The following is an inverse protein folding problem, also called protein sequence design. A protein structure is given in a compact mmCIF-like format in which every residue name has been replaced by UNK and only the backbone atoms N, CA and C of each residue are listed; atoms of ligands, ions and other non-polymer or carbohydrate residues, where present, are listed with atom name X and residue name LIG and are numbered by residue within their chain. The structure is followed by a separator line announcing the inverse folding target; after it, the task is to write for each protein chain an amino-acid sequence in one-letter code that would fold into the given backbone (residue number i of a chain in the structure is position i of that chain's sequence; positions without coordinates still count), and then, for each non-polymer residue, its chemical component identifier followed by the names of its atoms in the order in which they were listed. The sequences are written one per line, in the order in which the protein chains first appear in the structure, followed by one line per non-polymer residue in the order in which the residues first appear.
data_IF_350486779813
#
_entry.id   IF_350486779813
#
_cell.length_a   1.000
_cell.length_b   1.000
_cell.length_c   1.000
_cell.angle_alpha   90.00
_cell.angle_beta   90.00
_cell.angle_gamma   90.00
#
_symmetry.space_group_name_H-M   'P 1'
#
loop_
_entity.id
_entity.type
_entity.pdbx_description
1 polymer ?
#
# COMPACT_ATOMS: atom_id res chain seq x y z
N UNK A 1 13.98 -24.18 -42.85
CA UNK A 1 13.39 -24.42 -41.72
C UNK A 1 13.04 -22.91 -41.56
N UNK A 2 11.90 -22.91 -41.25
CA UNK A 2 11.11 -21.38 -40.17
C UNK A 2 11.43 -22.29 -38.75
N UNK A 3 11.56 -20.95 -38.71
CA UNK A 3 11.86 -20.93 -36.93
C UNK A 3 9.95 -20.36 -36.46
N UNK A 4 10.17 -21.68 -35.63
CA UNK A 4 8.06 -21.72 -35.61
C UNK A 4 7.99 -20.60 -34.33
N UNK A 5 8.98 -19.84 -33.87
CA UNK A 5 8.74 -19.21 -32.68
C UNK A 5 8.10 -17.90 -32.91
N UNK A 6 7.15 -18.01 -32.03
CA UNK A 6 6.70 -16.70 -31.86
C UNK A 6 6.56 -15.65 -31.14
N UNK A 7 7.30 -14.57 -31.90
CA UNK A 7 7.83 -13.70 -31.38
C UNK A 7 6.94 -12.13 -30.70
N UNK A 8 6.81 -11.81 -29.44
CA UNK A 8 5.80 -11.02 -29.25
C UNK A 8 6.64 -9.72 -30.15
N UNK A 9 5.68 -8.83 -30.35
CA UNK A 9 5.89 -7.54 -30.45
C UNK A 9 6.82 -6.71 -29.31
N UNK A 10 7.40 -6.04 -29.71
CA UNK A 10 7.55 -4.72 -28.77
C UNK A 10 6.38 -4.02 -28.60
N UNK A 11 5.88 -3.50 -27.06
CA UNK A 11 4.59 -2.75 -26.89
C UNK A 11 4.55 -1.49 -27.43
N UNK A 12 5.53 -0.77 -28.15
CA UNK A 12 5.09 0.07 -29.09
C UNK A 12 4.57 0.07 -30.81
N UNK A 13 4.89 -1.19 -30.94
CA UNK A 13 4.45 -1.57 -32.34
C UNK A 13 3.53 -2.93 -31.82
N UNK A 14 2.58 -2.57 -31.07
CA UNK A 14 0.94 -3.56 -30.70
C UNK A 14 0.08 -2.70 -30.77
N UNK A 15 -0.93 -3.36 -31.56
CA UNK A 15 -1.75 -2.70 -32.04
C UNK A 15 -3.41 -2.69 -30.61
N UNK A 16 -3.16 -1.42 -30.06
CA UNK A 16 -4.27 -1.86 -28.63
C UNK A 16 -5.97 -1.51 -29.33
N UNK A 17 -6.86 -1.85 -29.27
CA UNK A 17 -8.00 -1.95 -30.11
C UNK A 17 -9.21 -1.87 -28.52
N UNK A 18 -9.02 -0.69 -27.62
CA UNK A 18 -10.20 -0.58 -26.26
C UNK A 18 -11.17 -0.73 -27.22
N UNK A 19 -12.17 -1.63 -25.80
CA UNK A 19 -13.46 -1.55 -25.77
C UNK A 19 -14.17 -1.99 -26.99
N UNK A 20 -13.46 -3.79 -27.28
CA UNK A 20 -13.66 -3.93 -28.25
C UNK A 20 -15.03 -5.10 -27.93
N UNK A 21 -15.27 -5.61 -26.59
CA UNK A 21 -16.30 -6.23 -26.23
C UNK A 21 -16.20 -5.82 -24.68
N UNK A 22 -17.94 -5.97 -24.60
CA UNK A 22 -18.10 -6.21 -22.60
C UNK A 22 -17.58 -6.46 -21.97
N UNK A 23 -17.33 -5.71 -20.91
CA UNK A 23 -16.25 -6.84 -19.55
C UNK A 23 -16.59 -7.96 -19.43
N UNK A 24 -15.81 -8.56 -19.05
CA UNK A 24 -15.95 -10.10 -18.24
C UNK A 24 -15.77 -9.76 -16.98
N UNK A 25 -14.69 -9.05 -16.81
CA UNK A 25 -14.36 -8.78 -15.28
C UNK A 25 -14.09 -7.09 -15.00
N UNK A 26 -14.25 -6.94 -13.30
CA UNK A 26 -14.38 -5.68 -13.23
C UNK A 26 -12.86 -5.04 -13.45
N UNK A 27 -12.32 -3.67 -13.46
CA UNK A 27 -11.20 -3.45 -13.78
C UNK A 27 -10.53 -4.18 -12.23
N UNK A 28 -11.10 -3.50 -10.92
CA UNK A 28 -10.51 -3.88 -10.21
C UNK A 28 -10.23 -5.16 -9.53
N UNK A 29 -10.48 -5.87 -10.31
CA UNK A 29 -10.49 -7.62 -10.14
C UNK A 29 -9.05 -7.73 -10.85
N UNK A 30 -9.32 -7.29 -12.49
CA UNK A 30 -8.05 -7.47 -13.26
C UNK A 30 -6.64 -6.97 -12.66
N UNK A 31 -6.87 -5.70 -12.31
CA UNK A 31 -5.71 -5.26 -11.50
C UNK A 31 -5.43 -5.66 -10.61
N UNK A 32 -5.79 -6.52 -9.95
CA UNK A 32 -5.11 -7.06 -8.79
C UNK A 32 -4.80 -8.54 -9.04
N UNK A 33 -5.41 -8.87 -10.03
CA UNK A 33 -4.86 -10.27 -10.57
C UNK A 33 -3.64 -9.92 -11.28
N UNK A 34 -3.23 -8.72 -11.75
CA UNK A 34 -1.87 -8.24 -12.45
C UNK A 34 -0.50 -8.03 -11.51
N UNK A 35 -1.12 -7.17 -10.24
CA UNK A 35 -0.31 -7.17 -9.43
C UNK A 35 0.42 -8.61 -8.69
N UNK A 36 -0.97 -9.40 -9.10
CA UNK A 36 -0.26 -11.14 -7.74
C UNK A 36 0.49 -11.72 -9.45
N UNK A 37 0.09 -11.41 -10.22
CA UNK A 37 1.58 -12.05 -11.12
C UNK A 37 2.09 -10.90 -11.65
N UNK A 38 2.23 -10.45 -11.49
CA UNK A 38 3.70 -9.13 -11.66
C UNK A 38 4.86 -9.31 -10.55
N UNK A 39 4.20 -10.36 -9.42
CA UNK A 39 5.21 -10.74 -7.73
C UNK A 39 5.80 -11.79 -8.41
N UNK A 40 7.43 -11.75 -8.42
CA UNK A 40 8.20 -12.76 -8.46
C UNK A 40 8.03 -14.25 -7.92
N UNK A 41 7.27 -14.90 -8.19
CA UNK A 41 6.60 -16.23 -7.78
C UNK A 41 8.29 -17.07 -7.90
N UNK A 42 8.80 -17.24 -6.87
CA UNK A 42 10.18 -18.41 -6.95
C UNK A 42 9.12 -19.91 -6.61
N UNK A 43 8.80 -20.43 -7.77
CA UNK A 43 8.53 -21.98 -7.66
C UNK A 43 9.50 -22.85 -6.51
N UNK A 44 8.82 -23.34 -5.59
CA UNK A 44 9.60 -24.28 -4.62
C UNK A 44 10.27 -25.76 -5.76
N UNK A 45 11.13 -26.08 -4.94
CA UNK A 45 11.61 -27.52 -5.68
C UNK A 45 10.51 -28.40 -5.72
N UNK A 46 9.74 -28.39 -4.27
CA UNK A 46 9.06 -29.31 -4.73
C UNK A 46 7.39 -28.88 -5.45
N UNK A 47 7.33 -27.68 -6.47
CA UNK A 47 5.69 -27.21 -6.87
C UNK A 47 5.18 -26.23 -5.74
N UNK A 48 5.19 -27.35 -4.32
CA UNK A 48 4.33 -26.37 -3.06
C UNK A 48 4.35 -25.02 -3.62
N UNK A 49 3.12 -24.26 -2.88
CA UNK A 49 3.01 -22.96 -2.77
C UNK A 49 1.46 -22.69 -1.43
N UNK A 50 1.79 -21.58 -0.91
CA UNK A 50 1.34 -21.54 0.09
C UNK A 50 -0.14 -19.87 -0.31
N UNK A 51 -1.17 -19.91 0.33
CA UNK A 51 -1.87 -18.82 0.22
C UNK A 51 -1.21 -17.80 0.11
N UNK A 52 0.04 -17.54 1.43
CA UNK A 52 0.42 -16.62 1.84
C UNK A 52 1.85 -16.29 1.32
N UNK A 53 2.06 -16.63 0.19
CA UNK A 53 3.39 -16.44 -0.30
C UNK A 53 3.55 -15.25 -1.03
N UNK A 54 4.72 -14.36 -0.52
CA UNK A 54 4.70 -12.97 -1.19
C UNK A 54 4.33 -11.88 -0.30
N UNK A 55 3.26 -12.42 1.06
CA UNK A 55 2.83 -11.62 1.85
C UNK A 55 2.86 -11.64 3.10
N UNK A 56 3.81 -12.05 3.73
CA UNK A 56 4.46 -12.63 5.29
C UNK A 56 6.27 -11.92 5.20
N UNK A 57 6.21 -11.03 6.12
CA UNK A 57 7.52 -10.30 6.32
C UNK A 57 7.91 -10.38 7.74
N UNK A 58 9.00 -10.30 8.09
CA UNK A 58 9.50 -10.42 9.14
C UNK A 58 9.79 -8.91 9.78
N UNK A 59 9.20 -8.89 11.04
CA UNK A 59 8.92 -7.79 11.63
C UNK A 59 9.76 -6.77 12.06
N UNK A 60 10.82 -7.56 12.67
CA UNK A 60 12.50 -6.79 13.00
C UNK A 60 13.05 -6.62 11.95
N UNK A 61 13.10 -7.14 10.52
CA UNK A 61 13.88 -6.86 9.42
C UNK A 61 12.76 -6.40 8.17
N UNK A 62 11.63 -6.54 8.37
CA UNK A 62 11.05 -6.05 6.73
C UNK A 62 11.33 -7.32 5.49
N UNK A 63 12.05 -8.06 5.99
CA UNK A 63 11.90 -8.57 4.65
C UNK A 63 11.27 -9.84 4.15
N UNK A 64 10.91 -10.10 3.41
CA UNK A 64 9.79 -11.31 3.06
C UNK A 64 10.26 -12.46 3.64
N UNK A 65 9.41 -13.09 3.97
CA UNK A 65 9.61 -14.76 4.61
C UNK A 65 9.57 -15.63 3.42
N UNK A 66 10.68 -16.51 3.65
CA UNK A 66 10.32 -17.79 2.69
C UNK A 66 9.44 -19.09 2.85
N UNK A 67 8.67 -19.61 2.00
CA UNK A 67 7.89 -20.60 2.10
C UNK A 67 8.71 -22.15 1.84
N UNK A 68 8.80 -22.50 3.38
CA UNK A 68 10.05 -24.31 3.01
C UNK A 68 8.79 -24.96 3.37
N UNK A 69 9.03 -26.04 2.23
CA UNK A 69 8.36 -27.53 2.24
C UNK A 69 9.03 -28.61 1.79
N UNK A 70 8.59 -29.80 1.69
CA UNK A 70 9.28 -30.87 1.85
C UNK A 70 8.34 -32.07 0.72
N UNK A 71 8.69 -32.82 0.00
CA UNK A 71 8.46 -33.79 -0.53
C UNK A 71 7.97 -34.82 0.64
N UNK A 72 8.63 -35.16 2.08
CA UNK A 72 8.45 -35.90 2.74
C UNK A 72 7.74 -35.65 3.75
N UNK A 73 7.30 -34.55 3.65
CA UNK A 73 6.49 -33.95 5.19
C UNK A 73 4.40 -33.71 4.74
N UNK A 74 3.96 -34.28 5.63
CA UNK A 74 2.60 -33.19 5.79
C UNK A 74 2.42 -31.87 5.83
N UNK A 75 1.67 -31.11 5.29
CA UNK A 75 1.50 -30.03 4.84
C UNK A 75 1.54 -29.38 6.00
N UNK A 76 1.00 -29.94 7.37
CA UNK A 76 1.39 -29.14 8.98
C UNK A 76 2.64 -29.15 9.15
N UNK A 77 3.22 -29.06 8.37
CA UNK A 77 5.03 -29.34 8.47
C UNK A 77 5.60 -27.94 8.20
N UNK A 78 4.90 -27.66 6.67
CA UNK A 78 4.87 -26.41 6.09
C UNK A 78 5.33 -25.01 6.56
N UNK A 79 6.16 -24.36 6.38
CA UNK A 79 6.96 -22.92 7.39
C UNK A 79 6.90 -21.83 6.69
N UNK A 80 7.06 -20.61 7.47
CA UNK A 80 7.86 -19.60 6.35
C UNK A 80 9.10 -19.18 7.31
N UNK A 81 10.34 -18.82 7.12
CA UNK A 81 11.67 -18.23 7.59
C UNK A 81 12.11 -17.44 6.91
N UNK A 82 12.36 -16.52 7.91
CA UNK A 82 13.09 -15.02 7.15
C UNK A 82 14.33 -15.07 6.45
N UNK A 83 13.81 -14.23 5.03
CA UNK A 83 15.19 -14.63 4.04
C UNK A 83 16.51 -13.95 4.62
N UNK A 84 16.48 -12.76 5.49
CA UNK A 84 17.96 -12.14 5.91
C UNK A 84 18.27 -12.75 6.83
N UNK A 85 17.73 -13.79 7.98
CA UNK A 85 18.29 -14.46 8.87
C UNK A 85 19.15 -16.11 8.14
N UNK A 86 18.37 -16.03 7.34
CA UNK A 86 18.83 -17.05 6.16
C UNK A 86 20.17 -16.94 5.78
N UNK A 87 20.07 -15.74 5.33
CA UNK A 87 21.22 -15.50 4.53
C UNK A 87 22.96 -14.83 5.17
N UNK A 88 22.43 -14.16 6.26
CA UNK A 88 23.12 -13.71 7.46
C UNK A 88 22.34 -13.80 8.76
N UNK A 89 22.89 -14.68 9.46
CA UNK A 89 21.85 -15.23 10.70
C UNK A 89 22.47 -13.85 11.95
N UNK A 90 23.33 -12.93 11.58
CA UNK A 90 23.71 -12.07 12.52
C UNK A 90 23.10 -10.58 12.16
N UNK A 91 22.33 -10.60 11.02
CA UNK A 91 21.44 -9.29 10.98
C UNK A 91 19.97 -9.53 11.34
N UNK A 92 19.31 -10.59 11.65
CA UNK A 92 18.49 -10.93 12.11
C UNK A 92 18.02 -11.91 13.29
N UNK A 93 17.25 -12.25 14.51
CA UNK A 93 16.83 -12.98 15.50
C UNK A 93 16.81 -14.54 15.14
N UNK A 94 16.29 -14.68 13.66
CA UNK A 94 15.56 -15.89 12.79
C UNK A 94 13.89 -15.99 13.17
N UNK A 95 13.24 -15.81 12.51
CA UNK A 95 11.64 -15.68 12.78
C UNK A 95 10.70 -17.11 11.60
N UNK A 96 10.28 -17.31 12.24
CA UNK A 96 10.05 -18.86 12.00
C UNK A 96 8.44 -19.14 12.38
N UNK A 97 7.52 -19.51 11.68
CA UNK A 97 6.15 -19.84 11.55
C UNK A 97 5.95 -20.74 10.80
N UNK A 98 4.76 -21.64 11.50
CA UNK A 98 4.58 -22.97 10.50
C UNK A 98 3.15 -22.29 9.74
N UNK A 99 2.81 -23.17 8.88
CA UNK A 99 1.92 -22.89 7.96
C UNK A 99 0.39 -22.42 8.40
N UNK A 100 -0.03 -23.80 8.80
CA UNK A 100 -0.80 -24.35 9.68
C UNK A 100 -1.78 -23.33 11.10
N UNK A 101 -0.15 -22.88 12.14
CA UNK A 101 -0.31 -22.01 12.79
C UNK A 101 -0.73 -20.53 12.41
N UNK A 102 -0.04 -19.98 11.27
CA UNK A 102 -0.12 -18.66 10.45
C UNK A 102 -1.70 -18.62 9.79
N UNK A 103 -2.45 -19.46 9.17
CA UNK A 103 -3.76 -19.55 8.97
C UNK A 103 -4.88 -20.16 9.61
N UNK A 104 -4.87 -20.51 10.76
CA UNK A 104 -5.57 -20.10 12.07
C UNK A 104 -5.54 -19.02 12.48
N UNK A 105 -4.39 -18.42 12.71
CA UNK A 105 -4.50 -17.14 13.81
C UNK A 105 -5.12 -16.15 12.86
N UNK A 106 -4.64 -16.17 11.29
CA UNK A 106 -4.93 -14.99 10.36
C UNK A 106 -7.13 -15.76 10.14
N UNK A 107 -6.85 -16.43 9.75
CA UNK A 107 -8.45 -16.72 9.78
C UNK A 107 -9.10 -16.50 11.28
N UNK A 108 -9.00 -16.34 12.47
CA UNK A 108 -9.42 -16.43 13.46
C UNK A 108 -9.57 -14.80 13.76
N UNK A 109 -8.39 -13.76 13.24
CA UNK A 109 -8.46 -12.31 13.53
C UNK A 109 -9.49 -11.65 12.32
N UNK A 110 -9.30 -12.19 11.04
CA UNK A 110 -9.96 -12.33 9.81
C UNK A 110 -11.17 -12.39 10.19
N UNK A 111 -12.27 -13.23 10.83
CA UNK A 111 -13.20 -13.39 11.54
C UNK A 111 -13.57 -12.61 12.72
N UNK A 112 -12.71 -12.36 13.34
CA UNK A 112 -13.56 -11.28 15.11
C UNK A 112 -13.40 -10.19 14.02
N UNK A 113 -12.67 -9.50 13.11
CA UNK A 113 -12.71 -8.05 12.03
C UNK A 113 -14.10 -8.21 11.66
N UNK A 114 -14.52 -8.87 11.25
CA UNK A 114 -15.68 -9.08 9.81
C UNK A 114 -16.90 -8.91 11.04
N UNK A 115 -16.88 -10.27 11.76
CA UNK A 115 -17.89 -9.99 13.01
C UNK A 115 -18.29 -8.66 13.90
N UNK A 116 -16.91 -8.02 14.17
CA UNK A 116 -16.98 -6.87 14.54
C UNK A 116 -17.42 -5.75 13.80
N UNK A 117 -17.80 -5.76 12.51
CA UNK A 117 -17.77 -4.62 11.74
C UNK A 117 -19.39 -5.18 11.54
N UNK A 118 -19.88 -6.21 11.57
CA UNK A 118 -21.07 -6.39 11.12
C UNK A 118 -21.79 -6.29 12.71
N UNK A 119 -21.56 -6.34 13.48
CA UNK A 119 -21.88 -5.71 14.23
C UNK A 119 -22.05 -4.44 15.27
N UNK A 120 -21.10 -3.76 14.63
CA UNK A 120 -20.85 -2.52 15.02
C UNK A 120 -20.05 -1.46 13.70
N UNK A 121 -21.14 -1.31 12.99
CA UNK A 121 -20.19 -1.02 11.69
C UNK A 121 -20.06 0.73 11.62
N UNK A 122 -21.18 1.24 12.32
CA UNK A 122 -21.11 2.46 12.32
C UNK A 122 -20.01 2.98 13.48
N UNK A 123 -19.81 2.69 14.63
CA UNK A 123 -18.61 2.59 15.45
C UNK A 123 -17.38 2.69 15.32
N UNK A 124 -17.18 1.32 14.00
CA UNK A 124 -15.96 1.30 13.67
C UNK A 124 -15.59 2.14 12.47
N UNK A 125 -16.04 2.47 11.94
CA UNK A 125 -16.13 3.88 10.81
C UNK A 125 -15.68 4.96 11.65
N UNK A 126 -16.84 5.61 12.52
CA UNK A 126 -16.18 6.59 13.41
C UNK A 126 -14.74 6.28 14.29
N UNK A 127 -14.59 5.36 14.71
CA UNK A 127 -12.73 5.32 15.10
C UNK A 127 -11.91 5.27 14.27
N UNK A 128 -12.32 4.09 12.94
CA UNK A 128 -11.43 4.32 11.97
C UNK A 128 -11.38 5.81 10.83
N UNK A 129 -12.12 6.55 11.06
CA UNK A 129 -12.27 8.25 10.72
C UNK A 129 -11.02 8.52 11.53
N UNK A 130 -11.63 8.56 12.95
CA UNK A 130 -10.85 9.69 13.90
C UNK A 130 -9.25 9.46 13.80
N UNK A 131 -8.62 8.03 13.71
CA UNK A 131 -7.55 7.94 13.50
C UNK A 131 -7.06 8.11 12.35
N UNK A 132 -7.30 8.40 11.22
CA UNK A 132 -6.79 8.83 9.88
C UNK A 132 -7.35 10.02 10.05
N UNK A 133 -7.92 10.75 10.99
CA UNK A 133 -7.83 12.03 11.15
C UNK A 133 -6.98 12.58 12.25
N UNK A 134 -6.92 12.34 13.11
CA UNK A 134 -5.96 12.34 14.01
C UNK A 134 -4.36 12.79 13.31
N UNK A 135 -4.37 11.46 12.75
CA UNK A 135 -3.09 11.47 11.43
C UNK A 135 -3.00 12.55 9.96
N UNK A 136 -4.17 12.96 9.65
CA UNK A 136 -4.71 12.94 8.64
C UNK A 136 -4.81 15.04 8.54
N UNK A 137 -5.73 15.16 9.96
CA UNK A 137 -6.30 16.18 9.78
C UNK A 137 -4.88 17.55 9.67
N UNK A 138 -4.34 17.58 11.15
CA UNK A 138 -3.15 18.31 10.79
C UNK A 138 -2.41 18.36 10.00
N UNK A 139 -1.93 17.46 9.13
CA UNK A 139 -1.12 17.48 7.35
C UNK A 139 -1.96 18.03 6.75
N UNK A 140 -3.33 17.75 6.67
CA UNK A 140 -3.99 17.95 5.70
C UNK A 140 -4.21 19.32 5.52
N UNK A 141 -4.22 19.92 6.54
CA UNK A 141 -4.53 21.39 6.79
C UNK A 141 -3.23 21.96 6.54
N UNK A 142 -1.91 21.95 6.90
CA UNK A 142 -1.05 22.14 6.43
C UNK A 142 -0.24 22.10 4.87
N UNK A 143 -0.85 20.98 4.54
CA UNK A 143 -0.86 21.09 3.19
C UNK A 143 -1.23 21.71 2.02
N UNK A 144 -3.07 21.89 2.72
CA UNK A 144 -3.74 22.73 1.90
C UNK A 144 -3.25 24.20 2.30
N UNK A 145 -3.00 24.39 3.33
CA UNK A 145 -2.01 26.31 3.24
C UNK A 145 -0.87 25.99 3.09
N UNK A 146 -0.26 25.31 2.53
CA UNK A 146 0.88 25.65 1.34
C UNK A 146 1.06 25.45 0.52
N UNK A 147 -0.28 24.74 -0.28
CA UNK A 147 -0.56 24.72 -1.53
C UNK A 147 -1.26 26.17 -1.93
N UNK A 148 -2.27 26.90 -0.85
CA UNK A 148 -2.90 27.70 -1.32
C UNK A 148 -1.20 28.99 -1.15
N UNK A 149 -0.67 28.99 -0.24
CA UNK A 149 0.39 29.78 -0.49
C UNK A 149 1.64 30.15 -1.84
N UNK A 150 1.76 28.41 -1.82
CA UNK A 150 2.55 28.67 -3.44
C UNK A 150 1.90 28.91 -4.79
N UNK A 151 0.09 28.51 -4.56
CA UNK A 151 -0.68 29.11 -5.96
C UNK A 151 -0.68 30.45 -5.65
N UNK A 152 -0.43 31.28 -4.89
CA UNK A 152 -0.57 33.02 -4.62
C UNK A 152 1.02 33.53 -4.89
N UNK A 153 1.83 32.64 -4.45
CA UNK A 153 3.40 33.63 -4.93
C UNK A 153 3.54 33.06 -6.62
N UNK A 154 3.16 31.98 -7.14
CA UNK A 154 3.39 31.72 -8.71
C UNK A 154 2.32 32.99 -9.21
N UNK A 155 1.01 33.09 -8.37
CA UNK A 155 0.60 34.38 -9.45
C UNK A 155 1.28 35.88 -9.33
N UNK A 156 1.68 35.90 -7.61
CA UNK A 156 2.02 37.31 -7.69
C UNK A 156 3.82 37.04 -8.78
N UNK A 157 4.81 35.98 -8.99
CA UNK A 157 5.86 35.99 -10.31
C UNK A 157 5.04 36.43 -11.20
N UNK A 158 3.79 35.92 -11.88
CA UNK A 158 3.41 36.36 -12.68
C UNK A 158 2.85 37.52 -12.98
N UNK A 159 2.64 38.32 -11.94
CA UNK A 159 2.43 39.48 -11.96
C UNK A 159 3.58 40.43 -11.79
N UNK A 160 4.92 39.87 -11.21
CA UNK A 160 6.10 40.58 -10.86
C UNK A 160 6.63 40.91 -12.84
N UNK A 161 6.73 39.77 -13.06
CA UNK A 161 7.14 39.04 -14.38
C UNK A 161 6.45 39.73 -15.72
N UNK A 162 5.35 40.20 -15.38
CA UNK A 162 4.25 41.61 -16.41
C UNK A 162 5.39 42.61 -16.34
N UNK A 163 5.40 42.95 -15.04
CA UNK A 163 5.90 44.23 -14.94
C UNK A 163 7.46 44.98 -14.85
N UNK A 164 7.75 43.74 -14.65
CA UNK A 164 9.75 43.84 -15.11
C UNK A 164 9.47 44.13 -16.84
N UNK A 165 8.85 43.64 -17.34
CA UNK A 165 8.42 43.16 -18.79
C UNK A 165 7.67 44.66 -18.85
N UNK A 166 7.02 45.29 -19.08
CA UNK A 166 6.89 46.57 -19.48
C UNK A 166 8.13 47.45 -18.75
N UNK A 167 8.35 47.58 -17.84
CA UNK A 167 9.75 48.43 -17.28
C UNK A 167 10.84 47.98 -18.40
N UNK A 168 11.17 46.92 -18.80
CA UNK A 168 12.10 46.39 -19.85
C UNK A 168 11.84 47.22 -21.02
N UNK A 169 10.60 46.87 -21.56
CA UNK A 169 9.70 47.92 -22.99
C UNK A 169 9.99 49.09 -23.02
N UNK A 170 9.51 49.86 -21.80
CA UNK A 170 10.12 51.41 -21.37
C UNK A 170 11.13 52.12 -21.43
N UNK A 171 12.52 50.99 -21.11
CA UNK A 171 13.22 51.57 -20.78
C UNK A 171 13.64 52.33 -19.97
N UNK A 172 12.87 51.86 -18.99
CA UNK A 172 13.43 51.58 -17.48
C UNK A 172 14.40 50.56 -16.61
N UNK A 173 14.22 49.33 -16.92
CA UNK A 173 15.04 48.93 -16.58
C UNK A 173 15.81 47.91 -17.96
N UNK A 174 17.58 47.94 -17.58
CA UNK A 174 18.12 47.42 -18.55
C UNK A 174 18.35 46.23 -19.40
N UNK A 175 18.53 45.07 -19.67
CA UNK A 175 18.39 44.27 -20.35
C UNK A 175 19.29 43.12 -19.82
N UNK A 176 20.38 43.33 -19.81
CA UNK A 176 20.98 42.85 -18.27
C UNK A 176 20.17 42.25 -17.25
N UNK A 177 19.59 43.63 -16.63
CA UNK A 177 18.85 43.17 -15.13
C UNK A 177 17.64 42.62 -15.41
N UNK A 178 17.11 42.69 -16.48
CA UNK A 178 15.66 41.67 -16.74
C UNK A 178 16.00 40.58 -17.44
N UNK A 179 17.02 39.92 -17.96
CA UNK A 179 17.45 38.68 -17.83
C UNK A 179 17.46 37.92 -16.59
N UNK A 180 18.58 38.74 -15.29
CA UNK A 180 18.99 38.11 -14.25
C UNK A 180 17.60 37.44 -13.48
N UNK A 181 16.57 38.65 -13.83
CA UNK A 181 15.32 38.77 -12.95
C UNK A 181 14.71 38.00 -13.28
N UNK A 182 14.08 37.49 -14.85
CA UNK A 182 13.34 36.66 -15.40
C UNK A 182 13.88 35.33 -15.07
N UNK A 183 15.08 35.09 -15.57
CA UNK A 183 15.83 33.76 -14.90
C UNK A 183 15.60 33.39 -13.42
N UNK A 184 15.67 33.96 -13.06
CA UNK A 184 15.33 34.00 -10.98
C UNK A 184 13.87 33.66 -10.75
N UNK A 185 13.10 34.40 -11.74
CA UNK A 185 11.44 33.87 -11.38
C UNK A 185 11.25 32.96 -11.76
N UNK A 186 11.74 32.92 -13.26
CA UNK A 186 11.20 30.99 -13.81
C UNK A 186 11.49 30.14 -12.98
N UNK A 187 12.59 30.31 -12.49
CA UNK A 187 13.17 29.00 -11.53
C UNK A 187 12.66 28.72 -10.55
N UNK A 188 12.33 30.31 -9.82
CA UNK A 188 11.43 30.47 -8.48
C UNK A 188 9.85 29.39 -8.94
N UNK A 189 9.45 29.83 -10.07
CA UNK A 189 8.21 29.09 -10.42
C UNK A 189 8.32 27.85 -10.86
N UNK A 190 9.21 27.70 -11.41
CA UNK A 190 9.24 25.95 -11.85
C UNK A 190 9.46 24.96 -10.24
N UNK A 191 10.52 25.48 -9.53
CA UNK A 191 10.04 25.27 -8.47
C UNK A 191 8.81 25.02 -7.10
N UNK A 192 8.01 25.83 -7.30
CA UNK A 192 6.84 26.05 -7.02
C UNK A 192 5.81 25.31 -7.25
N UNK A 193 5.94 24.82 -9.15
CA UNK A 193 4.61 24.37 -9.86
C UNK A 193 5.51 22.33 -9.47
N UNK A 194 6.41 22.65 -9.03
CA UNK A 194 7.01 20.97 -8.84
C UNK A 194 6.79 20.62 -7.29
N UNK A 195 6.36 21.74 -6.55
CA UNK A 195 5.99 21.20 -4.83
C UNK A 195 4.68 21.40 -4.96
N UNK A 196 3.93 22.79 -5.70
CA UNK A 196 2.17 22.13 -5.97
C UNK A 196 1.72 21.11 -6.37
N UNK A 197 2.55 20.28 -7.46
CA UNK A 197 1.94 19.20 -8.07
C UNK A 197 2.43 17.62 -6.93
N UNK A 198 3.53 18.15 -5.98
CA UNK A 198 3.39 17.47 -5.26
C UNK A 198 2.68 17.34 -3.68
N UNK A 199 2.39 18.18 -3.23
CA UNK A 199 1.39 18.33 -2.44
C UNK A 199 0.31 17.96 -2.56
N UNK A 200 -0.08 18.22 -4.46
CA UNK A 200 -1.60 17.94 -4.55
C UNK A 200 -1.98 16.38 -5.00
N UNK A 201 -0.52 15.77 -5.29
CA UNK A 201 -0.74 14.38 -5.20
C UNK A 201 -0.69 13.65 -3.66
N UNK A 202 0.08 14.29 -2.57
CA UNK A 202 0.00 13.93 -1.19
C UNK A 202 -1.79 14.28 -0.40
N UNK A 203 -2.23 15.26 -0.77
CA UNK A 203 -3.86 15.56 -0.81
C UNK A 203 -4.07 14.29 -1.11
N UNK A 204 -5.03 14.18 -2.19
CA UNK A 204 -5.06 12.82 -3.04
C UNK A 204 -5.62 11.61 -2.81
N UNK A 205 -3.84 11.12 -2.20
CA UNK A 205 -3.55 9.88 -1.28
C UNK A 205 -4.49 10.20 0.20
N UNK A 206 -4.20 10.87 0.69
CA UNK A 206 -4.83 11.27 2.43
C UNK A 206 -6.88 11.06 2.07
N UNK A 207 -7.19 11.87 0.92
CA UNK A 207 -8.77 11.30 0.38
C UNK A 207 -9.01 10.46 0.20
N UNK A 208 -7.95 9.33 -0.67
CA UNK A 208 -8.54 8.34 -0.78
C UNK A 208 -8.35 7.04 0.29
N UNK A 209 -7.89 7.44 1.58
CA UNK A 209 -8.18 6.89 2.76
C UNK A 209 -9.32 6.76 3.12
N UNK A 210 -10.51 7.92 3.11
CA UNK A 210 -11.07 7.86 3.72
C UNK A 210 -12.51 6.67 2.65
N UNK A 211 -12.29 6.92 1.86
CA UNK A 211 -13.03 6.09 0.35
C UNK A 211 -12.58 4.57 0.93
N UNK A 212 -11.25 4.16 1.45
CA UNK A 212 -11.06 2.80 1.31
C UNK A 212 -11.95 2.22 2.91
N UNK A 213 -11.91 3.04 3.52
CA UNK A 213 -12.43 2.54 4.99
C UNK A 213 -14.45 1.91 4.61
N UNK A 214 -15.06 2.81 3.44
CA UNK A 214 -15.64 2.61 3.06
C UNK A 214 -15.88 0.70 2.44
N UNK A 215 -14.91 1.17 1.57
CA UNK A 215 -14.52 -0.18 0.37
C UNK A 215 -14.15 -1.23 1.20
N UNK A 216 -13.48 -1.00 2.23
CA UNK A 216 -13.05 -2.39 3.07
C UNK A 216 -14.01 -2.86 3.65
N UNK A 217 -15.65 -1.99 4.40
CA UNK A 217 -16.60 -2.35 4.76
C UNK A 217 -17.36 -3.02 4.13
N UNK A 218 -17.52 -2.82 2.83
CA UNK A 218 -18.31 -3.61 2.20
C UNK A 218 -17.40 -4.40 1.75
N UNK A 219 -16.05 -4.82 1.45
CA UNK A 219 -15.45 -5.97 1.21
C UNK A 219 -15.79 -6.66 2.61
N UNK A 220 -15.77 -6.43 3.52
CA UNK A 220 -16.07 -7.58 5.06
C UNK A 220 -16.95 -8.07 5.09
N UNK A 221 -18.09 -7.32 4.93
CA UNK A 221 -19.70 -7.74 4.72
C UNK A 221 -19.80 -9.05 3.70
N UNK A 222 -18.40 -9.19 2.56
CA UNK A 222 -19.15 -10.80 1.48
C UNK A 222 -18.38 -11.46 2.38
N UNK A 223 -17.28 -11.51 3.35
CA UNK A 223 -16.64 -12.63 4.03
C UNK A 223 -17.38 -12.50 5.24
N UNK A 224 -18.37 -12.54 5.53
CA UNK A 224 -18.85 -12.57 7.23
C UNK A 224 -19.39 -14.09 7.30
N UNK A 225 -18.75 -15.03 8.19
CA UNK A 225 -18.69 -16.28 8.42
C UNK A 225 -17.42 -17.22 7.94
N UNK A 226 -16.37 -16.65 6.89
CA UNK A 226 -16.12 -17.04 6.60
C UNK A 226 -15.02 -18.58 7.26
N UNK A 227 -15.43 -19.77 6.35
CA UNK A 227 -14.91 -20.91 7.06
C UNK A 227 -13.58 -21.32 6.82
N UNK A 228 -13.30 -20.84 5.99
CA UNK A 228 -11.35 -21.02 4.92
C UNK A 228 -10.89 -20.08 4.40
N UNK A 229 -9.72 -20.12 4.79
CA UNK A 229 -9.34 -18.64 3.70
C UNK A 229 -8.87 -19.26 2.42
N UNK A 230 -9.91 -18.20 1.65
CA UNK A 230 -9.30 -18.63 -0.16
C UNK A 230 -7.95 -17.68 -0.57
N UNK A 231 -7.37 -17.74 -1.80
CA UNK A 231 -6.44 -16.91 -2.25
C UNK A 231 -7.08 -15.30 -2.10
N UNK A 232 -8.10 -15.36 -2.61
CA UNK A 232 -8.80 -14.57 -3.01
C UNK A 232 -9.22 -13.96 -1.84
N UNK A 233 -10.16 -14.33 -0.75
CA UNK A 233 -10.27 -13.70 -0.10
C UNK A 233 -9.12 -13.04 0.67
N UNK A 234 -8.30 -13.78 1.12
CA UNK A 234 -7.06 -13.50 1.76
C UNK A 234 -6.28 -12.25 1.59
N UNK A 235 -6.24 -12.23 -0.34
CA UNK A 235 -5.67 -10.72 -0.94
C UNK A 235 -6.55 -9.63 -1.19
N UNK A 236 -7.93 -9.65 -1.09
CA UNK A 236 -8.77 -8.53 -1.11
C UNK A 236 -9.18 -7.81 0.45
N UNK A 237 -8.80 -8.96 1.23
CA UNK A 237 -8.95 -8.15 2.84
C UNK A 237 -7.40 -7.57 3.38
N UNK A 238 -6.19 -8.59 3.15
CA UNK A 238 -5.06 -8.28 3.60
C UNK A 238 -3.97 -7.23 2.98
N UNK A 239 -3.36 -6.95 2.80
CA UNK A 239 -2.17 -6.53 2.19
C UNK A 239 -0.78 -6.99 2.75
N UNK A 240 -0.59 -7.43 3.98
CA UNK A 240 1.11 -8.08 4.29
C UNK A 240 0.61 -8.57 5.79
N UNK A 241 0.99 -9.43 6.39
CA UNK A 241 1.61 -9.76 7.45
C UNK A 241 2.55 -10.04 7.92
N UNK A 242 3.47 -9.15 9.22
CA UNK A 242 4.32 -9.19 9.99
C UNK A 242 3.91 -10.31 10.96
N UNK A 243 5.55 -11.02 10.97
CA UNK A 243 5.61 -11.96 11.77
C UNK A 243 6.85 -11.75 12.83
N UNK A 244 7.04 -11.59 14.31
CA UNK A 244 7.44 -11.71 15.28
C UNK A 244 8.45 -12.30 15.41
N UNK A 245 9.46 -12.11 16.41
CA UNK A 245 10.83 -13.28 17.15
C UNK A 245 9.86 -14.03 17.84
N UNK A 246 10.00 -15.25 18.24
CA UNK A 246 9.19 -16.57 19.22
C UNK A 246 9.64 -15.74 20.60
N UNK A 247 9.00 -14.92 21.65
CA UNK A 247 9.32 -15.53 23.38
C UNK A 247 9.17 -16.46 23.61
N UNK A 248 9.92 -16.64 24.78
CA UNK A 248 10.19 -17.67 25.32
C UNK A 248 10.50 -17.68 26.48
N UNK A 249 10.74 -16.48 26.89
CA UNK A 249 10.48 -16.04 28.56
C UNK A 249 9.87 -16.59 29.58
N UNK A 250 8.56 -16.52 28.75
CA UNK A 250 7.56 -17.40 30.10
C UNK A 250 7.78 -18.74 29.96
N UNK A 251 8.70 -19.48 29.48
CA UNK A 251 8.13 -20.66 29.22
C UNK A 251 7.66 -21.69 28.52
N UNK A 252 7.07 -20.75 27.74
CA UNK A 252 5.89 -21.19 26.59
C UNK A 252 6.36 -20.43 25.63
N UNK A 253 6.23 -21.04 24.29
CA UNK A 253 6.89 -20.01 23.13
C UNK A 253 5.34 -19.35 22.50
N UNK A 254 5.82 -17.93 23.25
CA UNK A 254 4.51 -16.55 22.67
C UNK A 254 4.86 -16.17 20.94
N UNK A 255 4.01 -16.03 20.67
CA UNK A 255 4.41 -15.29 18.94
C UNK A 255 3.97 -14.09 18.33
N UNK A 256 3.70 -13.34 18.43
CA UNK A 256 3.01 -12.11 17.76
C UNK A 256 2.88 -12.09 15.92
N UNK A 257 1.85 -11.74 15.36
CA UNK A 257 1.53 -11.57 14.22
C UNK A 257 0.76 -10.39 14.19
N UNK A 258 1.29 -9.14 12.96
CA UNK A 258 0.51 -8.39 12.83
C UNK A 258 0.29 -8.13 11.38
N UNK A 259 -1.29 -7.89 11.24
CA UNK A 259 -1.89 -8.50 10.23
C UNK A 259 -2.55 -6.91 9.39
N UNK A 260 -1.76 -6.84 8.49
CA UNK A 260 -1.85 -5.30 7.48
C UNK A 260 -3.31 -5.53 6.76
N UNK A 261 -4.59 -4.60 6.79
CA UNK A 261 -5.20 -4.83 5.94
C UNK A 261 -5.21 -3.65 4.46
N UNK A 262 -5.85 -4.04 3.58
CA UNK A 262 -6.04 -3.41 2.30
C UNK A 262 -6.74 -2.70 2.22
N UNK A 263 -6.06 -1.10 2.36
CA UNK A 263 -6.73 -0.14 2.21
C UNK A 263 -6.25 0.69 3.09
N UNK A 264 -6.55 -0.17 4.66
CA UNK A 264 -6.56 0.26 6.33
C UNK A 264 -5.10 0.43 7.29
N UNK A 265 -4.21 -0.19 7.05
CA UNK A 265 -3.56 -0.43 7.69
C UNK A 265 -3.99 -1.75 8.53
N UNK A 266 -3.46 -1.43 9.93
CA UNK A 266 -3.64 -1.92 11.22
C UNK A 266 -4.46 -1.88 11.95
N UNK A 267 -5.66 -2.76 12.17
CA UNK A 267 -7.20 -2.74 12.86
C UNK A 267 -6.64 -2.71 14.21
N UNK A 268 -6.66 -1.98 15.16
CA UNK A 268 -6.93 -2.30 16.67
C UNK A 268 -8.05 -2.60 17.93
N UNK A 269 -7.88 -4.25 16.94
CA UNK A 269 -9.21 -4.78 17.40
C UNK A 269 -9.59 -5.21 19.06
N UNK A 270 -8.42 -5.34 19.87
CA UNK A 270 -8.44 -5.35 20.74
C UNK A 270 -9.33 -4.16 21.62
N UNK A 271 -8.61 -2.85 21.20
CA UNK A 271 -8.97 -1.91 21.76
C UNK A 271 -9.93 -1.67 21.24
N UNK A 272 -10.77 -1.79 20.14
CA UNK A 272 -12.31 -1.90 19.07
C UNK A 272 -13.49 -2.43 20.60
N UNK A 273 -13.08 -3.80 21.01
CA UNK A 273 -13.56 -4.49 21.85
C UNK A 273 -13.39 -4.19 23.64
N UNK A 274 -12.91 -3.48 23.71
CA UNK A 274 -12.27 -2.95 24.91
C UNK A 274 -13.11 -1.57 25.26
N UNK A 275 -13.05 -0.80 24.22
CA UNK A 275 -14.01 0.19 24.61
C UNK A 275 -15.69 0.25 24.40
N UNK A 276 -15.96 -0.77 23.93
CA UNK A 276 -17.57 -1.53 23.80
C UNK A 276 -17.38 -1.99 25.06
N UNK A 277 -17.17 -2.49 25.83
CA UNK A 277 -17.46 -3.21 27.30
C UNK A 277 -17.52 -2.26 28.31
N UNK A 278 -16.54 -1.07 28.26
CA UNK A 278 -16.54 0.25 29.18
C UNK A 278 -17.13 1.22 29.24
#
# INVERSE_FOLDING_TARGET
IWDKKRHLNPVENQAIFPDTHERIIDDDVFEKVQEIRNQRHRMTRTGKSSIFSGMVYCADCGSKMQYGSSNNRDFSQDFFDCSLHKKNGSKCKGHFIRVKVLEGRVLSHVQRVTDYILCHEDYFRKVMEEQLRVESTEKLTVLKKQLARNEKRIADLKRLFMKIYEDNVNGKLSDDRFDMMSQSYDAEQKQLEEEVLSIQQEIEVQEQQIENIEKFVQKAHKYVHIEELTPYALRELVSAIYVDAPDKSSGKRVQHIHIKYDGLGYIPLDELEAKEKA
#
